data_IF_446778944273
#
_entry.id   IF_446778944273
#
_cell.length_a   1.000
_cell.length_b   1.000
_cell.length_c   1.000
_cell.angle_alpha   90.00
_cell.angle_beta   90.00
_cell.angle_gamma   90.00
#
_symmetry.space_group_name_H-M   'P 1'
#
loop_
_entity.id
_entity.type
_entity.pdbx_description
1 polymer ?
#
# COMPACT_ATOMS: atom_id res chain seq x y z
N UNK A 1 -36.46 -0.11 -24.35
CA UNK A 1 -35.35 -0.02 -25.10
C UNK A 1 -34.31 0.88 -25.62
N UNK A 2 -34.34 2.82 -25.00
CA UNK A 2 -33.76 3.82 -24.87
C UNK A 2 -32.56 3.96 -24.02
N UNK A 3 -31.98 2.98 -23.06
CA UNK A 3 -30.96 3.34 -21.94
C UNK A 3 -29.97 2.14 -22.54
N UNK A 4 -30.50 1.16 -23.57
CA UNK A 4 -29.46 -0.69 -23.16
C UNK A 4 -28.54 0.22 -24.90
N UNK A 5 -28.90 0.95 -25.41
CA UNK A 5 -28.42 1.63 -26.58
C UNK A 5 -27.71 2.42 -26.40
N UNK A 6 -27.90 3.60 -25.49
CA UNK A 6 -26.61 4.62 -25.05
C UNK A 6 -25.81 3.48 -24.39
N UNK A 7 -25.92 2.92 -23.53
CA UNK A 7 -25.38 2.11 -22.60
C UNK A 7 -24.15 1.32 -23.52
N UNK A 8 -24.43 0.76 -24.15
CA UNK A 8 -23.65 0.00 -25.73
C UNK A 8 -22.88 1.42 -26.31
N UNK A 9 -23.53 2.01 -26.83
CA UNK A 9 -22.60 3.02 -27.58
C UNK A 9 -21.79 3.78 -26.60
N UNK A 10 -21.86 3.90 -25.37
CA UNK A 10 -21.04 4.31 -24.47
C UNK A 10 -19.92 3.35 -24.10
N UNK A 11 -20.02 2.05 -23.71
CA UNK A 11 -19.12 1.31 -24.18
C UNK A 11 -18.08 1.45 -24.90
N UNK A 12 -18.73 1.08 -26.26
CA UNK A 12 -18.05 1.28 -27.64
C UNK A 12 -16.99 2.31 -27.48
N UNK A 13 -17.59 3.83 -27.37
CA UNK A 13 -16.79 5.06 -27.28
C UNK A 13 -15.59 4.91 -26.32
N UNK A 14 -16.07 4.57 -25.10
CA UNK A 14 -15.13 4.18 -23.91
C UNK A 14 -14.05 3.20 -24.71
N UNK A 15 -14.04 1.92 -25.58
CA UNK A 15 -13.34 0.84 -25.97
C UNK A 15 -12.62 1.88 -26.89
N UNK A 16 -13.57 2.46 -27.35
CA UNK A 16 -12.38 3.26 -29.09
C UNK A 16 -11.33 4.20 -28.40
N UNK A 17 -11.85 5.01 -27.23
CA UNK A 17 -10.84 6.00 -26.60
C UNK A 17 -9.42 5.36 -25.96
N UNK A 18 -9.83 4.26 -25.27
CA UNK A 18 -8.92 3.15 -24.63
C UNK A 18 -7.61 2.59 -25.61
N UNK A 19 -8.38 2.13 -26.97
CA UNK A 19 -7.54 1.81 -27.96
C UNK A 19 -6.29 2.83 -28.75
N UNK A 20 -7.27 3.69 -29.21
CA UNK A 20 -6.48 5.14 -29.37
C UNK A 20 -5.53 5.79 -28.41
N UNK A 21 -5.90 5.74 -27.00
CA UNK A 21 -4.29 6.20 -25.64
C UNK A 21 -3.88 5.15 -25.95
N UNK A 22 -3.78 3.80 -25.94
CA UNK A 22 -2.74 2.34 -26.24
C UNK A 22 -2.51 2.58 -27.07
N UNK A 23 -2.22 2.98 -28.55
CA UNK A 23 -1.73 3.65 -29.98
C UNK A 23 -1.00 4.69 -29.78
N UNK A 24 -1.54 5.94 -29.22
CA UNK A 24 -0.88 7.14 -29.21
C UNK A 24 0.13 6.97 -27.73
N UNK A 25 0.43 6.10 -26.44
CA UNK A 25 1.19 6.19 -26.11
C UNK A 25 2.41 5.37 -26.72
N UNK A 26 2.97 6.00 -26.26
CA UNK A 26 5.04 5.88 -26.74
C UNK A 26 5.01 4.44 -25.48
N UNK A 27 5.94 3.10 -26.24
CA UNK A 27 6.21 2.05 -25.96
C UNK A 27 7.02 2.27 -24.20
N UNK A 28 7.35 3.16 -24.08
CA UNK A 28 7.54 3.87 -22.56
C UNK A 28 7.12 3.21 -21.45
N UNK A 29 5.99 2.99 -21.38
CA UNK A 29 5.08 2.13 -20.26
C UNK A 29 5.40 1.13 -19.21
N UNK A 30 6.69 0.51 -20.00
CA UNK A 30 7.58 -0.24 -19.48
C UNK A 30 8.40 0.51 -18.40
N UNK A 31 9.15 1.45 -18.92
CA UNK A 31 9.80 1.98 -17.95
C UNK A 31 9.54 3.36 -16.66
N UNK A 32 7.93 3.04 -17.06
CA UNK A 32 7.34 4.18 -16.00
C UNK A 32 6.77 3.35 -15.48
N UNK A 33 6.10 1.76 -15.73
CA UNK A 33 5.83 0.80 -14.86
C UNK A 33 6.71 0.16 -13.92
N UNK A 34 7.93 0.08 -14.29
CA UNK A 34 9.20 -0.41 -13.26
C UNK A 34 9.33 0.51 -12.53
N UNK A 35 9.91 1.81 -13.23
CA UNK A 35 9.73 2.85 -12.20
C UNK A 35 8.71 3.04 -10.84
N UNK A 36 7.44 2.58 -11.14
CA UNK A 36 6.33 2.63 -10.25
C UNK A 36 6.51 1.57 -9.19
N UNK A 37 6.82 0.32 -10.21
CA UNK A 37 6.97 -0.77 -8.85
C UNK A 37 8.10 -0.56 -8.02
N UNK A 38 9.05 -0.05 -8.27
CA UNK A 38 10.81 0.31 -7.64
C UNK A 38 9.64 1.15 -6.15
N UNK A 39 9.07 2.44 -7.03
CA UNK A 39 8.71 3.32 -5.79
C UNK A 39 8.29 2.32 -4.91
N UNK A 40 6.81 2.03 -5.30
CA UNK A 40 5.71 1.40 -4.31
C UNK A 40 6.55 -0.25 -3.33
N UNK A 41 7.43 -0.49 -4.22
CA UNK A 41 8.13 -1.34 -2.99
C UNK A 41 8.77 -0.60 -1.81
N UNK A 42 9.57 0.30 -2.50
CA UNK A 42 10.69 0.94 -1.62
C UNK A 42 9.33 1.86 -0.39
N UNK A 43 8.13 2.58 -0.85
CA UNK A 43 7.22 3.17 0.44
C UNK A 43 6.74 1.10 1.37
N UNK A 44 6.25 0.62 0.87
CA UNK A 44 6.57 -0.52 1.34
C UNK A 44 7.40 -0.88 2.72
N UNK A 45 8.62 -1.22 2.24
CA UNK A 45 9.68 -1.14 2.92
C UNK A 45 9.92 -0.13 3.73
N UNK A 46 9.90 0.79 3.79
CA UNK A 46 10.19 1.93 4.88
C UNK A 46 8.65 2.09 6.11
N UNK A 47 7.75 1.70 5.39
CA UNK A 47 6.41 1.10 6.17
C UNK A 47 6.50 0.25 6.81
N UNK A 48 7.16 -0.88 6.87
CA UNK A 48 7.63 -1.89 7.23
C UNK A 48 8.57 -1.83 8.28
N UNK A 49 9.30 -1.27 8.05
CA UNK A 49 10.99 -1.06 8.76
C UNK A 49 10.00 0.03 9.97
N UNK A 50 9.05 1.08 9.85
CA UNK A 50 8.88 2.19 10.50
C UNK A 50 7.80 1.43 12.23
N UNK A 51 7.06 0.37 11.49
CA UNK A 51 6.04 -0.69 11.62
C UNK A 51 6.81 -1.21 12.59
N UNK A 52 7.96 -1.99 12.00
CA UNK A 52 8.76 -3.05 12.80
C UNK A 52 9.45 -1.88 14.93
N UNK A 53 9.78 -0.73 13.97
CA UNK A 53 10.61 0.42 14.79
C UNK A 53 9.25 0.61 15.83
N UNK A 54 8.02 0.56 15.64
CA UNK A 54 7.10 1.20 16.38
C UNK A 54 6.67 0.08 17.21
N UNK A 55 7.14 -0.93 16.71
CA UNK A 55 6.48 -2.30 17.90
C UNK A 55 7.42 -2.79 18.85
N UNK A 56 8.48 -2.60 18.52
CA UNK A 56 10.35 -2.81 19.03
C UNK A 56 9.78 -1.33 20.47
N UNK A 57 9.36 0.04 19.86
CA UNK A 57 9.32 0.70 21.71
C UNK A 57 8.40 -0.29 21.93
N UNK A 58 6.83 -0.28 21.63
CA UNK A 58 6.13 -0.30 22.39
C UNK A 58 6.31 -2.03 23.15
N UNK A 59 6.83 -2.83 22.61
CA UNK A 59 7.15 -4.16 23.22
C UNK A 59 8.29 -3.62 23.78
N UNK A 60 9.00 -3.00 24.18
CA UNK A 60 10.21 -2.47 25.13
C UNK A 60 9.59 -1.87 26.48
N UNK A 61 8.73 -1.09 26.04
CA UNK A 61 8.25 -0.18 27.04
C UNK A 61 7.04 -1.01 27.82
N UNK A 62 6.38 -1.93 27.22
CA UNK A 62 5.64 -3.13 27.84
C UNK A 62 5.96 -4.30 28.79
N UNK A 63 7.58 -4.54 28.49
CA UNK A 63 8.45 -5.38 28.87
C UNK A 63 9.31 -4.45 29.99
N UNK A 64 9.15 -3.28 29.76
CA UNK A 64 9.64 -2.47 31.49
C UNK A 64 8.46 -2.13 32.18
N UNK A 65 7.55 -1.89 31.73
CA UNK A 65 6.17 -2.07 32.93
C UNK A 65 5.84 -3.43 33.76
N UNK A 66 6.04 -4.55 32.69
CA UNK A 66 5.80 -5.73 33.33
C UNK A 66 6.96 -6.04 34.56
N UNK A 67 8.37 -5.64 33.80
CA UNK A 67 9.97 -5.86 35.35
C UNK A 67 9.49 -4.85 35.82
N UNK A 68 8.91 -3.49 36.12
CA UNK A 68 8.58 -2.82 37.01
C UNK A 68 7.71 -3.72 38.11
N UNK A 69 6.59 -3.85 37.53
CA UNK A 69 5.27 -4.77 38.32
C UNK A 69 6.08 -5.88 38.96
N UNK A 70 7.05 -6.71 38.18
CA UNK A 70 7.70 -7.31 39.32
C UNK A 70 8.40 -7.44 40.18
N UNK A 71 9.32 -6.58 39.83
CA UNK A 71 9.86 -5.69 41.13
C UNK A 71 9.49 -4.86 42.40
N UNK A 72 7.97 -4.47 41.72
CA UNK A 72 6.86 -4.01 43.48
C UNK A 72 6.82 -5.26 43.66
N UNK A 73 6.15 -6.41 43.31
CA UNK A 73 5.69 -7.84 43.77
C UNK A 73 6.70 -8.53 44.94
N UNK A 74 8.05 -8.29 44.70
CA UNK A 74 9.10 -9.23 45.20
C UNK A 74 9.01 -9.31 46.34
N UNK A 75 7.94 -10.83 46.29
CA UNK A 75 7.57 -11.39 47.61
C UNK A 75 8.54 -11.71 48.34
N UNK A 76 9.51 -11.13 48.62
CA UNK A 76 10.90 -11.98 49.57
C UNK A 76 11.78 -10.60 50.13
N UNK A 77 11.27 -9.19 49.88
CA UNK A 77 11.72 -8.17 50.20
C UNK A 77 11.00 -7.60 51.29
#
# INVERSE_FOLDING_TARGET
MTRGNQRELARERNLKKQQQQKKSQPHQDGVKLDNRMERDADIMRKKQEAAAAKKAVEEAAARAEKNKKLQVFDPLK
#
